data_IF_510549441781
#
_entry.id   IF_510549441781
#
_cell.length_a   1.000
_cell.length_b   1.000
_cell.length_c   1.000
_cell.angle_alpha   90.00
_cell.angle_beta   90.00
_cell.angle_gamma   90.00
#
_symmetry.space_group_name_H-M   'P 1'
#
loop_
_entity.id
_entity.type
_entity.pdbx_description
1 polymer ?
#
# COMPACT_ATOMS: atom_id res chain seq x y z
N UNK A 1 1.66 27.30 8.48
CA UNK A 1 3.05 26.30 7.76
C UNK A 1 2.28 25.20 7.35
N UNK A 2 3.39 25.00 5.74
CA UNK A 2 2.55 23.50 5.22
C UNK A 2 4.01 22.82 5.26
N UNK A 3 3.08 21.62 5.52
CA UNK A 3 4.31 20.70 5.78
C UNK A 3 4.29 19.26 4.25
N UNK A 4 5.06 19.27 3.58
CA UNK A 4 5.21 18.32 2.62
C UNK A 4 5.58 16.92 2.79
N UNK A 5 5.19 16.02 3.02
CA UNK A 5 5.44 14.84 2.55
C UNK A 5 5.37 13.10 1.66
N UNK A 6 6.01 13.23 0.62
CA UNK A 6 5.93 11.93 -0.20
C UNK A 6 6.30 10.71 0.63
N UNK A 7 5.30 9.77 0.27
CA UNK A 7 5.84 8.49 0.77
C UNK A 7 6.73 7.62 -0.53
N UNK A 8 7.25 7.05 0.25
CA UNK A 8 7.94 6.09 -0.71
C UNK A 8 7.68 4.52 -0.73
N UNK A 9 6.77 4.00 -1.30
CA UNK A 9 6.60 2.57 -1.46
C UNK A 9 7.91 1.68 -1.97
N UNK A 10 9.07 1.41 -0.76
CA UNK A 10 9.75 1.18 -1.13
C UNK A 10 10.27 -0.74 -0.55
N UNK A 11 8.90 -1.03 -0.18
CA UNK A 11 8.78 -2.45 0.30
C UNK A 11 8.88 -3.43 -1.19
N UNK A 12 7.98 -2.83 -1.86
CA UNK A 12 7.98 -3.61 -3.01
C UNK A 12 6.18 -4.04 -3.86
N UNK A 13 6.39 -3.50 -5.09
CA UNK A 13 5.25 -3.07 -5.73
C UNK A 13 4.48 -4.03 -6.86
N UNK A 14 3.39 -4.82 -6.85
CA UNK A 14 3.11 -5.55 -7.16
C UNK A 14 2.22 -5.12 -8.88
N UNK A 15 2.21 -5.81 -9.68
CA UNK A 15 2.43 -5.01 -11.10
C UNK A 15 0.99 -4.81 -11.32
N UNK A 16 -0.05 -4.79 -10.79
CA UNK A 16 -1.46 -4.52 -10.42
C UNK A 16 -1.91 -4.19 -9.25
N UNK A 17 -2.91 -3.02 -9.04
CA UNK A 17 -3.48 -2.57 -7.87
C UNK A 17 -4.43 -3.38 -7.51
N UNK A 18 -4.31 -4.54 -7.76
CA UNK A 18 -5.41 -5.75 -6.83
C UNK A 18 -4.68 -6.68 -6.65
N UNK A 19 -3.61 -6.31 -6.21
CA UNK A 19 -2.77 -7.19 -5.28
C UNK A 19 -2.03 -8.31 -5.83
N UNK A 20 -2.03 -8.67 -7.13
CA UNK A 20 -1.64 -9.66 -8.27
C UNK A 20 -0.52 -8.81 -9.05
N UNK A 21 0.27 -10.08 -10.00
CA UNK A 21 1.04 -9.54 -10.83
C UNK A 21 2.78 -9.89 -10.51
N UNK A 22 3.71 -9.50 -10.88
CA UNK A 22 5.29 -9.29 -10.47
C UNK A 22 5.92 -8.00 -9.70
N UNK A 23 6.70 -8.28 -8.49
CA UNK A 23 6.77 -7.55 -7.89
C UNK A 23 7.78 -6.21 -8.70
N UNK A 24 7.87 -5.33 -8.87
CA UNK A 24 8.45 -4.03 -9.89
C UNK A 24 10.02 -4.34 -10.08
N UNK A 25 10.43 -3.80 -8.50
CA UNK A 25 11.38 -4.15 -7.80
C UNK A 25 11.90 -4.83 -8.08
N UNK A 26 11.47 -6.44 -7.64
CA UNK A 26 12.76 -7.22 -7.61
C UNK A 26 12.63 -6.96 -9.36
N UNK A 27 12.19 -6.89 -10.47
CA UNK A 27 12.36 -7.14 -11.57
C UNK A 27 13.48 -6.50 -12.04
N UNK A 28 13.71 -5.25 -11.06
CA UNK A 28 15.12 -4.01 -11.54
C UNK A 28 15.97 -4.40 -10.86
N UNK A 29 16.05 -4.92 -9.95
CA UNK A 29 17.03 -5.69 -8.96
C UNK A 29 17.51 -6.62 -9.86
N UNK A 30 17.00 -7.72 -10.14
CA UNK A 30 17.21 -8.68 -10.86
C UNK A 30 18.21 -8.36 -12.44
N UNK A 31 17.39 -7.31 -13.34
CA UNK A 31 17.93 -6.61 -14.33
C UNK A 31 19.26 -5.50 -13.98
N UNK A 32 19.54 -5.14 -13.15
CA UNK A 32 20.76 -4.67 -13.04
C UNK A 32 21.30 -4.93 -12.15
N UNK A 33 21.66 -6.25 -12.04
CA UNK A 33 22.19 -7.38 -10.64
C UNK A 33 22.59 -6.07 -8.77
N UNK A 34 21.35 -5.66 -8.60
CA UNK A 34 21.63 -4.82 -7.75
C UNK A 34 20.60 -5.70 -6.82
N UNK A 35 20.02 -5.37 -5.16
CA UNK A 35 19.40 -5.36 -4.22
C UNK A 35 18.30 -4.29 -4.67
N UNK A 36 17.20 -5.08 -3.68
CA UNK A 36 16.13 -4.02 -3.89
C UNK A 36 16.07 -2.83 -3.20
N UNK A 37 17.10 -2.61 -2.14
CA UNK A 37 17.16 -1.48 -1.47
C UNK A 37 18.39 -0.61 -2.28
N UNK A 38 19.18 -1.29 -2.66
CA UNK A 38 19.88 -0.96 -3.80
C UNK A 38 19.17 0.26 -4.86
N UNK A 39 17.99 -0.23 -5.51
CA UNK A 39 17.54 -0.23 -6.65
C UNK A 39 16.91 1.20 -5.80
N UNK A 40 15.95 1.12 -4.91
CA UNK A 40 15.13 2.11 -4.46
C UNK A 40 16.05 3.36 -3.81
N UNK A 41 17.15 2.90 -3.20
CA UNK A 41 17.67 4.48 -3.15
C UNK A 41 18.83 5.28 -4.35
N UNK A 42 18.91 4.35 -5.05
CA UNK A 42 19.93 4.73 -6.71
C UNK A 42 18.36 5.76 -7.18
N UNK A 43 16.92 5.31 -7.45
CA UNK A 43 15.84 5.92 -7.97
C UNK A 43 15.49 7.04 -7.34
N UNK A 44 15.03 6.83 -5.97
CA UNK A 44 15.23 7.98 -4.64
C UNK A 44 15.89 9.51 -4.90
N UNK A 45 17.55 8.98 -5.40
CA UNK A 45 18.14 9.74 -5.49
C UNK A 45 18.23 10.37 -6.91
N UNK A 46 18.07 10.45 -7.82
CA UNK A 46 17.86 10.54 -9.10
C UNK A 46 16.39 11.27 -8.92
N UNK A 47 15.76 10.62 -8.30
CA UNK A 47 14.13 11.48 -8.38
C UNK A 47 13.84 12.83 -8.00
N UNK A 48 15.23 12.72 -6.58
CA UNK A 48 15.72 14.26 -6.43
C UNK A 48 16.51 15.18 -7.08
N UNK A 49 17.46 14.35 -7.41
CA UNK A 49 18.52 15.45 -8.01
C UNK A 49 17.17 15.92 -9.41
N UNK A 50 16.20 15.32 -10.17
CA UNK A 50 15.21 15.59 -11.06
C UNK A 50 14.37 16.82 -10.70
N UNK A 51 14.30 16.50 -9.84
CA UNK A 51 13.12 17.66 -9.07
C UNK A 51 13.85 18.87 -8.20
N UNK A 52 15.64 18.70 -8.18
CA UNK A 52 16.16 20.49 -8.20
C UNK A 52 16.49 20.89 -9.20
N UNK A 53 16.83 20.22 -10.87
CA UNK A 53 16.74 20.74 -11.85
C UNK A 53 15.74 21.52 -12.49
N UNK A 54 14.50 21.13 -11.98
CA UNK A 54 13.11 21.64 -11.72
C UNK A 54 13.16 22.67 -10.74
N UNK A 55 13.50 23.06 -9.95
CA UNK A 55 13.31 24.32 -8.72
C UNK A 55 12.32 23.67 -8.17
N UNK A 56 11.99 22.11 -8.33
CA UNK A 56 11.13 21.91 -6.77
C UNK A 56 11.94 21.80 -5.23
N UNK A 57 10.96 22.68 -4.50
CA UNK A 57 11.81 22.49 -3.36
C UNK A 57 11.38 21.03 -2.50
N UNK A 58 12.78 20.91 -1.67
CA UNK A 58 12.51 19.85 -1.30
C UNK A 58 11.88 19.48 0.10
N UNK A 59 10.93 18.34 -0.39
CA UNK A 59 9.61 18.27 0.70
C UNK A 59 10.17 18.34 2.65
N UNK A 60 9.46 18.61 3.60
CA UNK A 60 9.68 18.92 4.75
C UNK A 60 10.09 17.14 5.47
N UNK A 61 9.16 16.29 4.76
CA UNK A 61 9.35 15.09 5.40
C UNK A 61 9.95 14.22 4.14
N UNK A 62 10.85 12.81 3.83
CA UNK A 62 10.51 12.14 3.30
C UNK A 62 10.63 10.77 4.09
N UNK A 63 9.95 10.16 4.28
CA UNK A 63 9.06 8.75 4.80
C UNK A 63 9.95 7.34 3.75
N UNK A 64 10.34 6.58 3.70
CA UNK A 64 10.40 5.39 3.16
C UNK A 64 9.95 4.35 3.92
N UNK A 65 8.97 3.62 3.01
CA UNK A 65 7.63 2.97 4.17
C UNK A 65 8.44 1.65 4.73
N UNK A 66 9.52 0.86 4.10
CA UNK A 66 10.29 0.45 5.17
C UNK A 66 10.62 0.90 6.57
N UNK A 67 11.15 2.20 6.66
CA UNK A 67 11.47 2.76 7.71
C UNK A 67 10.43 2.39 9.02
N UNK A 68 8.67 2.30 8.25
CA UNK A 68 7.33 2.21 9.04
C UNK A 68 6.69 1.11 9.78
N UNK A 69 7.45 0.00 9.10
CA UNK A 69 6.69 -1.85 9.61
C UNK A 69 6.25 -1.77 10.89
N UNK A 70 6.76 -1.42 11.65
CA UNK A 70 6.49 -1.45 13.29
C UNK A 70 5.13 -1.03 13.66
N UNK A 71 4.94 0.69 13.27
CA UNK A 71 4.07 1.58 12.83
C UNK A 71 2.78 0.89 12.02
N UNK A 72 2.76 0.09 10.61
CA UNK A 72 1.83 -0.80 10.24
C UNK A 72 1.77 -1.99 11.18
N UNK A 73 2.05 -2.26 11.73
CA UNK A 73 1.54 -3.80 12.64
C UNK A 73 0.89 -3.26 13.63
N UNK A 74 1.04 -2.00 14.39
CA UNK A 74 0.92 -1.49 15.39
C UNK A 74 -1.29 -1.35 14.87
N UNK A 75 -0.84 -0.58 13.59
CA UNK A 75 -2.47 0.09 12.97
C UNK A 75 -3.47 -1.39 12.78
N UNK A 76 -2.63 -2.30 12.02
CA UNK A 76 -3.27 -3.73 11.93
C UNK A 76 -3.67 -4.41 13.24
N UNK A 77 -3.06 -4.43 14.29
CA UNK A 77 -3.34 -4.85 15.16
C UNK A 77 -4.39 -4.17 16.23
N UNK A 78 -4.67 -2.97 16.30
CA UNK A 78 -5.73 -2.04 16.57
C UNK A 78 -7.04 -2.15 15.44
N UNK A 79 -6.96 -2.12 14.25
CA UNK A 79 -7.75 -2.72 12.79
C UNK A 79 -8.62 -4.37 13.66
N UNK A 80 -7.61 -5.09 13.63
CA UNK A 80 -8.33 -6.95 14.38
C UNK A 80 -8.90 -6.44 16.20
N UNK A 81 -8.32 -5.58 16.85
CA UNK A 81 -8.94 -5.71 17.77
C UNK A 81 -10.42 -4.99 17.98
N UNK A 82 -10.41 -3.92 17.25
CA UNK A 82 -11.73 -3.26 16.75
C UNK A 82 -13.14 -3.92 15.87
N UNK A 83 -12.18 -4.85 15.33
CA UNK A 83 -13.06 -5.83 14.62
C UNK A 83 -12.99 -5.53 12.82
N UNK A 84 -12.29 -4.49 12.56
CA UNK A 84 -12.13 -3.95 10.79
C UNK A 84 -11.32 -5.18 10.15
N UNK A 85 -10.24 -5.81 10.72
CA UNK A 85 -9.83 -6.77 9.87
C UNK A 85 -9.70 -8.12 10.89
N UNK A 86 -9.76 -8.93 9.85
CA UNK A 86 -9.66 -10.37 9.95
C UNK A 86 -8.39 -11.54 9.33
N UNK A 87 -8.11 -12.90 10.20
CA UNK A 87 -6.81 -13.39 9.33
C UNK A 87 -7.91 -14.26 8.62
N UNK A 88 -7.46 -14.18 7.40
CA UNK A 88 -8.09 -15.48 6.35
C UNK A 88 -7.01 -16.46 5.80
N UNK A 89 -6.65 -17.67 5.23
CA UNK A 89 -5.48 -18.22 4.30
C UNK A 89 -4.04 -17.94 5.03
N UNK A 90 -4.24 -17.54 5.95
CA UNK A 90 -2.92 -16.90 6.48
C UNK A 90 -2.40 -15.72 6.45
N UNK A 91 -3.10 -14.59 5.76
CA UNK A 91 -3.29 -13.55 5.60
C UNK A 91 -4.14 -12.52 6.48
N UNK A 92 -4.20 -11.39 6.53
CA UNK A 92 -4.86 -10.12 7.33
C UNK A 92 -5.67 -9.26 6.08
N UNK A 93 -6.67 -9.84 6.30
CA UNK A 93 -7.60 -8.61 5.48
C UNK A 93 -8.48 -7.36 6.10
N UNK A 94 -8.75 -6.23 5.41
CA UNK A 94 -10.01 -5.56 6.24
C UNK A 94 -11.14 -5.55 5.77
N UNK A 95 -12.28 -5.65 6.59
CA UNK A 95 -13.65 -6.17 6.49
C UNK A 95 -14.26 -4.97 5.83
N UNK A 96 -14.49 -4.57 4.34
CA UNK A 96 -15.20 -3.83 3.86
C UNK A 96 -16.78 -3.43 4.22
N UNK A 97 -17.09 -4.40 4.86
CA UNK A 97 -18.77 -4.91 5.06
C UNK A 97 -18.58 -4.07 6.52
N UNK A 98 -17.93 -3.58 6.97
CA UNK A 98 -18.12 -3.42 8.68
C UNK A 98 -18.19 -1.16 8.11
N UNK A 99 -17.79 -0.44 7.29
CA UNK A 99 -18.31 0.48 6.86
C UNK A 99 -19.43 0.92 6.62
N UNK A 100 -20.28 1.82 6.98
CA UNK A 100 -21.64 2.28 6.36
C UNK A 100 -21.64 2.59 5.11
N UNK A 101 -20.65 3.40 4.46
CA UNK A 101 -19.93 3.97 3.42
C UNK A 101 -18.67 3.67 3.00
N UNK A 102 -18.20 3.23 1.81
CA UNK A 102 -16.74 2.46 1.29
C UNK A 102 -16.71 2.97 0.26
N UNK A 103 -17.40 3.50 -1.13
CA UNK A 103 -16.98 4.01 -2.22
C UNK A 103 -17.30 5.52 -1.94
N UNK A 104 -16.18 6.29 -1.79
CA UNK A 104 -16.39 7.61 -1.38
C UNK A 104 -16.47 9.04 -2.55
N UNK A 105 -15.60 8.13 -3.30
CA UNK A 105 -15.29 8.94 -4.89
C UNK A 105 -15.92 8.75 -5.54
N UNK A 106 -17.19 8.07 -5.82
CA UNK A 106 -18.11 7.84 -6.86
C UNK A 106 -19.18 6.78 -6.59
N UNK A 107 -20.46 6.79 -7.46
CA UNK A 107 -21.46 5.89 -7.34
C UNK A 107 -20.56 4.48 -8.49
N UNK A 108 -19.80 3.86 -7.50
CA UNK A 108 -19.22 2.54 -7.91
C UNK A 108 -20.15 1.30 -7.61
N UNK A 109 -20.93 0.87 -8.75
CA UNK A 109 -21.50 -0.64 -8.41
C UNK A 109 -20.72 -1.51 -8.63
N UNK A 110 -21.36 -2.69 -8.30
CA UNK A 110 -20.47 -3.84 -8.46
C UNK A 110 -20.07 -4.21 -9.47
N UNK A 111 -20.91 -3.97 -10.94
CA UNK A 111 -21.06 -3.96 -12.20
C UNK A 111 -19.44 -3.33 -12.79
N UNK A 112 -19.34 -2.17 -12.37
CA UNK A 112 -18.27 -0.86 -12.18
C UNK A 112 -17.00 -1.47 -11.80
N UNK A 113 -17.02 -2.13 -10.69
CA UNK A 113 -16.01 -3.38 -9.95
C UNK A 113 -15.33 -4.32 -10.85
N UNK A 114 -16.33 -4.40 -11.41
CA UNK A 114 -16.27 -5.98 -12.15
C UNK A 114 -15.51 -5.66 -13.59
N UNK A 115 -15.29 -4.32 -13.83
CA UNK A 115 -14.73 -3.61 -15.27
C UNK A 115 -13.33 -3.32 -14.31
N UNK A 116 -13.38 -2.82 -13.52
CA UNK A 116 -12.22 -2.14 -12.55
C UNK A 116 -10.87 -2.85 -12.32
N UNK A 117 -11.86 -4.64 -12.31
CA UNK A 117 -11.33 -5.58 -12.03
C UNK A 117 -10.51 -5.73 -13.61
N UNK A 118 -8.87 -5.39 -14.25
CA UNK A 118 -8.72 -5.98 -14.83
C UNK A 118 -8.76 -7.33 -14.97
N UNK A 119 -8.92 -8.02 -16.46
CA UNK A 119 -9.09 -9.09 -16.70
C UNK A 119 -7.69 -10.09 -16.46
N UNK A 120 -7.63 -10.99 -15.01
CA UNK A 120 -6.72 -11.80 -15.20
C UNK A 120 -6.40 -11.74 -13.79
N UNK A 121 -7.16 -10.78 -12.57
CA UNK A 121 -7.07 -10.98 -11.21
C UNK A 121 -8.02 -12.43 -11.00
N UNK A 122 -7.53 -13.20 -9.95
CA UNK A 122 -7.92 -14.40 -9.58
C UNK A 122 -8.28 -14.18 -8.56
N UNK A 123 -9.98 -14.52 -8.66
CA UNK A 123 -11.35 -14.15 -7.51
C UNK A 123 -10.09 -14.40 -6.10
N UNK A 124 -9.63 -14.17 -4.65
CA UNK A 124 -8.87 -14.63 -3.31
C UNK A 124 -9.45 -14.74 -2.62
N UNK A 125 -10.67 -16.46 -2.54
CA UNK A 125 -11.28 -17.20 -1.92
C UNK A 125 -10.96 -17.07 -0.49
N UNK A 126 -10.26 -16.42 0.09
CA UNK A 126 -9.97 -16.07 1.31
C UNK A 126 -10.51 -14.65 1.86
N UNK A 127 -11.44 -13.94 1.07
CA UNK A 127 -11.81 -12.57 1.28
C UNK A 127 -13.43 -13.24 1.71
N UNK A 128 -13.77 -12.87 2.48
CA UNK A 128 -15.41 -12.29 2.98
C UNK A 128 -15.91 -11.70 1.97
N UNK A 129 -15.51 -10.22 1.41
CA UNK A 129 -16.27 -9.66 0.39
C UNK A 129 -15.58 -9.18 -0.45
N UNK A 130 -15.63 -8.87 -2.12
CA UNK A 130 -15.42 -9.25 -2.91
C UNK A 130 -14.04 -7.12 -2.36
N UNK A 131 -14.47 -6.63 -2.26
CA UNK A 131 -14.31 -5.57 -2.10
C UNK A 131 -12.93 -5.52 -0.57
N UNK A 132 -12.57 -6.47 0.28
CA UNK A 132 -12.04 -6.72 1.11
C UNK A 132 -10.56 -6.60 0.11
N UNK A 133 -9.43 -6.55 1.68
CA UNK A 133 -8.26 -6.16 0.64
C UNK A 133 -6.93 -6.41 1.88
N UNK A 134 -5.75 -6.82 1.16
CA UNK A 134 -5.04 -7.24 2.20
C UNK A 134 -4.62 -5.94 3.02
N UNK A 135 -4.24 -6.10 4.44
CA UNK A 135 -2.93 -5.31 5.30
C UNK A 135 -1.80 -5.92 5.54
N UNK A 136 -1.72 -7.18 5.80
CA UNK A 136 0.09 -7.67 5.88
C UNK A 136 -0.53 -9.26 5.12
N UNK A 137 0.54 -9.44 4.22
CA UNK A 137 0.48 -10.74 3.23
C UNK A 137 1.45 -11.76 4.15
N UNK A 138 0.93 -13.08 4.78
CA UNK A 138 2.23 -13.99 4.93
C UNK A 138 2.47 -15.19 4.21
N UNK A 139 1.26 -15.22 3.25
CA UNK A 139 1.13 -15.89 1.98
C UNK A 139 0.85 -15.56 0.72
N UNK A 140 1.59 -15.38 0.01
CA UNK A 140 1.36 -14.15 -1.36
C UNK A 140 1.92 -15.52 -2.70
N UNK A 141 1.33 -15.53 -3.70
CA UNK A 141 1.47 -16.54 -4.60
C UNK A 141 3.04 -15.92 -5.26
N UNK A 142 3.26 -14.98 -4.87
CA UNK A 142 4.68 -14.54 -5.04
C UNK A 142 5.52 -14.67 -3.90
N UNK A 143 6.28 -15.96 -3.47
CA UNK A 143 6.90 -16.49 -2.75
C UNK A 143 8.55 -15.73 -2.78
N UNK A 144 8.50 -15.24 -3.88
CA UNK A 144 9.52 -14.52 -4.36
C UNK A 144 10.08 -12.79 -3.74
N UNK A 145 9.49 -12.46 -3.18
CA UNK A 145 9.78 -10.78 -2.41
C UNK A 145 10.81 -11.15 -1.66
N UNK A 146 11.03 -9.99 -1.70
CA UNK A 146 12.96 -10.25 -0.99
C UNK A 146 12.46 -9.66 0.08
N UNK A 147 11.47 -8.93 0.20
CA UNK A 147 11.85 -7.56 1.73
C UNK A 147 10.60 -8.71 2.23
N UNK A 148 10.40 -9.39 3.82
CA UNK A 148 9.54 -9.81 4.56
C UNK A 148 10.40 -9.26 6.34
N UNK A 149 9.24 -9.15 6.66
CA UNK A 149 9.18 -8.81 8.49
C UNK A 149 8.62 -9.62 9.22
N UNK A 150 9.23 -9.80 10.78
CA UNK A 150 8.30 -10.72 11.23
C UNK A 150 7.46 -9.36 12.13
N UNK A 151 5.81 -10.47 12.15
CA UNK A 151 4.91 -9.89 12.59
C UNK A 151 3.55 -11.09 13.63
N UNK A 152 3.27 -10.16 14.46
CA UNK A 152 2.77 -11.18 15.34
C UNK A 152 1.63 -12.28 14.57
N UNK A 153 1.13 -12.20 13.14
CA UNK A 153 0.58 -12.81 12.54
C UNK A 153 1.47 -14.04 11.77
N UNK A 154 2.70 -13.96 11.35
CA UNK A 154 4.35 -14.41 10.77
C UNK A 154 5.01 -13.66 10.44
N UNK A 155 6.04 -13.92 9.50
CA UNK A 155 6.53 -13.30 8.62
C UNK A 155 6.14 -13.07 7.35
N UNK A 156 6.01 -11.73 6.87
CA UNK A 156 5.48 -11.02 5.77
C UNK A 156 6.01 -10.02 5.18
N UNK A 157 4.92 -8.87 4.58
CA UNK A 157 5.23 -7.99 4.49
C UNK A 157 3.59 -7.13 4.37
N UNK A 158 3.30 -5.82 4.16
CA UNK A 158 2.14 -5.01 4.93
C UNK A 158 1.89 -5.11 2.44
N UNK A 159 0.15 -4.76 2.97
CA UNK A 159 -0.42 -4.66 1.68
C UNK A 159 -0.16 -3.09 1.66
N UNK A 160 -0.17 -2.54 0.12
CA UNK A 160 0.24 -1.14 -0.47
C UNK A 160 -0.43 -0.01 0.23
N UNK A 161 -1.78 -0.04 0.62
CA UNK A 161 -2.89 0.84 1.39
C UNK A 161 -2.57 1.46 2.52
N UNK A 162 -1.92 0.39 3.62
CA UNK A 162 -1.57 0.50 4.91
C UNK A 162 -0.18 1.71 4.86
N UNK A 163 0.75 1.66 4.18
CA UNK A 163 1.92 2.32 3.70
C UNK A 163 1.52 3.64 3.88
N UNK A 164 0.33 3.78 2.84
CA UNK A 164 0.23 5.66 3.07
C UNK A 164 -0.84 6.31 4.37
N UNK A 165 -2.06 5.36 4.74
CA UNK A 165 -2.28 5.70 5.97
C UNK A 165 -1.82 5.93 6.66
N UNK A 166 -0.83 4.77 7.24
CA UNK A 166 -0.01 4.82 8.09
C UNK A 166 1.63 5.78 8.48
N UNK A 167 1.54 5.98 7.25
CA UNK A 167 3.08 7.28 7.41
C UNK A 167 2.49 8.78 7.36
N UNK A 168 0.78 8.73 6.46
CA UNK A 168 0.47 10.40 6.83
C UNK A 168 -0.02 11.12 8.49
N UNK A 169 -0.61 9.63 8.84
CA UNK A 169 -0.88 9.64 10.22
C UNK A 169 0.25 10.21 11.13
N UNK A 170 1.41 9.31 10.83
CA UNK A 170 2.65 9.33 11.79
C UNK A 170 2.85 10.84 11.95
N UNK A 171 3.17 11.55 10.57
CA UNK A 171 3.72 12.74 10.47
C UNK A 171 2.78 13.94 10.13
N UNK A 172 1.62 13.66 10.07
CA UNK A 172 0.91 14.76 9.44
C UNK A 172 -0.66 14.74 10.54
N UNK A 173 -0.84 13.53 10.99
CA UNK A 173 -2.04 13.61 12.32
C UNK A 173 -2.78 12.84 11.61
N UNK A 174 -4.27 12.96 12.49
CA UNK A 174 -5.47 12.31 12.19
C UNK A 174 -5.92 12.99 10.96
N UNK A 175 -5.63 14.13 10.64
CA UNK A 175 -6.61 15.13 9.24
C UNK A 175 -5.10 15.21 8.66
N UNK A 176 -5.70 15.12 7.39
CA UNK A 176 -5.16 15.40 6.00
C UNK A 176 -5.75 16.58 5.05
N UNK A 177 -4.81 17.51 4.44
CA UNK A 177 -5.47 19.17 4.63
C UNK A 177 -5.90 18.34 2.60
N UNK A 178 -5.09 17.64 2.39
CA UNK A 178 -4.62 17.75 1.15
C UNK A 178 -3.65 16.50 0.52
N UNK A 179 -4.60 15.59 0.07
CA UNK A 179 -3.92 14.34 -0.64
C UNK A 179 -3.49 14.04 -1.98
N UNK A 180 -2.85 14.00 -2.71
CA UNK A 180 -2.11 13.72 -4.02
C UNK A 180 -2.08 12.92 -4.92
N UNK A 181 -2.51 12.31 -5.88
CA UNK A 181 -2.90 11.15 -6.71
C UNK A 181 -3.22 11.31 -8.01
N UNK A 182 -2.81 10.06 -8.55
CA UNK A 182 -2.99 10.18 -10.04
C UNK A 182 -4.50 9.69 -9.84
N UNK A 183 -5.35 9.97 -10.83
CA UNK A 183 -6.99 9.45 -10.95
C UNK A 183 -6.72 8.39 -10.60
N UNK A 184 -6.37 7.38 -11.14
CA UNK A 184 -6.37 5.75 -11.14
C UNK A 184 -5.89 5.42 -9.28
N UNK A 185 -5.66 6.57 -8.21
CA UNK A 185 -5.58 5.86 -7.49
C UNK A 185 -6.98 6.27 -6.59
N UNK A 186 -7.29 7.13 -7.05
CA UNK A 186 -9.01 7.20 -6.51
C UNK A 186 -9.41 5.79 -5.62
N UNK A 187 -9.28 4.70 -6.85
CA UNK A 187 -9.84 3.64 -6.64
C UNK A 187 -9.33 2.67 -7.21
N UNK A 188 -8.45 1.89 -6.44
CA UNK A 188 -8.84 1.20 -4.97
C UNK A 188 -8.55 2.12 -3.98
N UNK A 189 -7.24 2.64 -4.40
CA UNK A 189 -6.08 2.71 -3.36
C UNK A 189 -6.34 3.90 -2.27
N UNK A 190 -6.93 5.31 -2.52
CA UNK A 190 -7.22 6.69 -1.68
C UNK A 190 -8.72 5.90 -1.47
N UNK A 191 -9.87 5.24 -1.45
CA UNK A 191 -10.83 4.40 -1.04
C UNK A 191 -10.13 3.85 0.26
N UNK A 192 -9.38 2.72 0.17
CA UNK A 192 -8.67 1.87 0.93
C UNK A 192 -7.90 2.67 1.86
N UNK A 193 -6.95 3.67 1.86
CA UNK A 193 -6.51 4.81 2.52
C UNK A 193 -7.43 5.23 3.87
N UNK A 194 -8.39 5.68 3.08
CA UNK A 194 -9.77 6.00 3.84
C UNK A 194 -10.42 5.10 4.66
N UNK A 195 -10.19 3.79 4.46
CA UNK A 195 -11.60 2.41 4.65
C UNK A 195 -10.79 1.83 6.34
N UNK A 196 -9.54 2.04 6.37
CA UNK A 196 -8.35 1.76 7.31
C UNK A 196 -7.75 2.97 8.39
#
# INVERSE_FOLDING_TARGET
QTCALPIFTDVGHLTSDGDTGDDKMLKGAKREHKTVMEIADFYTKAFFADCAELNIKTPDVVEPATHCIPDFIKVISALIEKGYAYEAGGNIYFDTSKLKEYYVFGDFNEEDLAVAVREGVDEDGNKRNKADFVLWFTKSKFDDQELKWESPWGVGYPGWHIECSCISMKHLGEYLDLHCGGIDNAFPHHTNEIAQ
#
